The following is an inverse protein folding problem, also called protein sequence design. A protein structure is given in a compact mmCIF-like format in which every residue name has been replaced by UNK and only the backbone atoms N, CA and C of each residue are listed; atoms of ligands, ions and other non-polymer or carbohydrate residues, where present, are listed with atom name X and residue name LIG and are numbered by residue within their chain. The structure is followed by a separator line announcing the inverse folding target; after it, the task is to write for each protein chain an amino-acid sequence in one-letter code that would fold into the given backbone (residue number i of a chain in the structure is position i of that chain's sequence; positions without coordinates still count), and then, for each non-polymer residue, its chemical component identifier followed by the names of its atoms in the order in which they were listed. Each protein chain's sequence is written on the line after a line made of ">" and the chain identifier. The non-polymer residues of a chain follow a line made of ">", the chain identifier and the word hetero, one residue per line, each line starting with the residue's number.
data_IF_917624559067
#
_entry.id   IF_917624559067
#
_cell.length_a   1.000
_cell.length_b   1.000
_cell.length_c   1.000
_cell.angle_alpha   90.00
_cell.angle_beta   90.00
_cell.angle_gamma   90.00
#
_symmetry.space_group_name_H-M   'P 1'
#
loop_
_entity.id
_entity.type
_entity.pdbx_description
1 polymer ?
#
# COMPACT_ATOMS: atom_id res chain seq x y z
N UNK A 1 10.07 -22.46 48.69
CA UNK A 1 10.42 -21.56 46.84
C UNK A 1 11.16 -22.80 46.24
N UNK A 2 10.21 -23.25 45.04
CA UNK A 2 10.19 -24.41 44.48
C UNK A 2 11.51 -24.26 43.44
N UNK A 3 13.13 -24.75 43.28
CA UNK A 3 14.17 -24.56 42.85
C UNK A 3 13.94 -24.82 41.54
N UNK A 4 13.12 -26.00 41.10
CA UNK A 4 12.88 -26.02 39.87
C UNK A 4 12.01 -25.20 38.92
N UNK A 5 11.05 -24.35 39.43
CA UNK A 5 10.36 -23.79 38.69
C UNK A 5 11.00 -22.48 37.83
N UNK A 6 12.06 -22.15 38.50
CA UNK A 6 13.04 -21.22 37.38
C UNK A 6 13.76 -21.52 36.30
N UNK A 7 14.05 -22.67 36.31
CA UNK A 7 15.15 -23.02 34.72
C UNK A 7 13.91 -23.57 33.86
N UNK A 8 12.52 -24.21 34.49
CA UNK A 8 11.45 -24.48 33.73
C UNK A 8 10.48 -23.09 32.78
N UNK A 9 10.88 -22.24 33.59
CA UNK A 9 9.97 -20.67 33.10
C UNK A 9 10.97 -20.16 32.15
N UNK A 10 12.57 -19.98 32.29
CA UNK A 10 13.14 -20.12 31.62
C UNK A 10 13.77 -20.06 30.22
N UNK A 11 13.63 -21.80 30.09
CA UNK A 11 13.15 -23.09 29.07
C UNK A 11 11.75 -22.19 28.22
N UNK A 12 11.09 -21.73 28.82
CA UNK A 12 9.23 -21.52 28.26
C UNK A 12 9.68 -20.29 27.98
N UNK A 13 10.23 -19.09 28.03
CA UNK A 13 10.59 -18.05 27.68
C UNK A 13 11.16 -17.44 26.76
N UNK A 14 12.98 -18.68 26.55
CA UNK A 14 13.32 -18.99 25.44
C UNK A 14 12.64 -19.47 24.43
N UNK A 15 12.18 -20.26 24.75
CA UNK A 15 11.42 -20.93 23.34
C UNK A 15 9.99 -19.94 22.75
N UNK A 16 9.40 -19.39 23.76
CA UNK A 16 8.41 -18.55 23.16
C UNK A 16 9.41 -16.87 22.00
N UNK A 17 10.83 -16.77 22.89
CA UNK A 17 11.48 -15.60 22.03
C UNK A 17 11.87 -15.88 20.71
N UNK A 18 12.23 -17.66 20.65
CA UNK A 18 12.28 -17.88 19.27
C UNK A 18 11.44 -18.11 18.21
N UNK A 19 10.45 -18.06 18.67
CA UNK A 19 8.84 -18.19 17.94
C UNK A 19 8.45 -16.98 17.11
N UNK A 20 8.87 -16.04 17.18
CA UNK A 20 8.58 -14.67 16.65
C UNK A 20 9.58 -14.57 15.30
N UNK A 21 8.35 -14.90 14.39
CA UNK A 21 8.41 -14.58 12.47
C UNK A 21 8.82 -13.42 12.99
N UNK A 22 9.09 -12.64 11.70
CA UNK A 22 9.16 -11.46 11.20
C UNK A 22 7.77 -11.35 9.98
N UNK A 23 6.91 -10.46 10.65
CA UNK A 23 5.40 -9.67 9.93
C UNK A 23 5.70 -9.09 8.53
N UNK A 24 5.35 -9.56 7.50
CA UNK A 24 5.96 -8.88 6.17
C UNK A 24 4.48 -8.09 6.05
N UNK A 25 4.41 -6.80 6.14
CA UNK A 25 3.27 -6.04 5.56
C UNK A 25 3.14 -5.89 4.75
N UNK A 26 2.25 -5.96 3.70
CA UNK A 26 1.88 -5.34 2.33
C UNK A 26 0.98 -3.90 2.37
N UNK A 27 1.50 -2.73 1.37
CA UNK A 27 1.01 -1.61 1.68
C UNK A 27 0.49 -1.42 0.15
N UNK A 28 -0.24 -0.54 0.07
CA UNK A 28 -1.29 0.24 -1.05
C UNK A 28 -0.83 1.61 -1.09
N UNK A 29 -0.22 2.29 -1.77
CA UNK A 29 0.41 3.80 -1.85
C UNK A 29 -0.44 4.71 -2.88
N UNK A 30 -1.02 5.53 -2.48
CA UNK A 30 -1.60 6.23 -3.50
C UNK A 30 -0.71 7.72 -3.08
N UNK A 31 -0.08 8.78 -3.83
CA UNK A 31 0.57 9.03 -3.57
C UNK A 31 0.55 10.32 -4.55
N UNK A 32 0.68 11.50 -4.59
CA UNK A 32 0.79 13.00 -4.80
C UNK A 32 2.32 13.51 -4.46
N UNK A 33 2.88 14.11 -5.21
CA UNK A 33 3.88 14.87 -4.20
C UNK A 33 3.50 16.27 -3.69
N UNK A 34 2.24 16.83 -3.86
CA UNK A 34 1.37 17.86 -3.46
C UNK A 34 0.40 17.57 -3.15
N UNK A 35 0.08 17.72 -1.71
CA UNK A 35 -1.49 17.54 -1.61
C UNK A 35 -2.51 18.64 -0.87
N UNK A 36 -1.21 19.79 -0.86
CA UNK A 36 -2.21 20.77 -0.40
C UNK A 36 -1.92 22.38 -1.77
N UNK A 37 -2.77 22.30 -2.33
CA UNK A 37 -2.74 23.01 -3.68
C UNK A 37 -3.15 24.82 -3.15
N UNK A 38 -2.54 25.17 -3.11
CA UNK A 38 -3.00 26.88 -3.22
C UNK A 38 -3.52 27.39 -4.54
N UNK A 39 -3.59 27.01 -5.55
CA UNK A 39 -4.54 27.47 -6.54
C UNK A 39 -4.67 26.06 -7.71
N UNK A 40 -5.84 25.99 -8.42
CA UNK A 40 -6.07 25.02 -9.20
C UNK A 40 -4.69 24.61 -10.18
N UNK A 41 -4.56 23.00 -10.13
CA UNK A 41 -3.96 23.12 -10.57
C UNK A 41 -4.13 20.94 -11.24
N UNK A 42 -3.02 20.69 -12.43
CA UNK A 42 -3.44 19.08 -12.46
C UNK A 42 -2.25 18.49 -11.53
N UNK A 43 -2.53 17.38 -10.92
CA UNK A 43 -1.91 16.39 -10.08
C UNK A 43 -1.49 15.29 -10.15
N UNK A 44 -0.29 15.01 -10.27
CA UNK A 44 0.30 13.02 -10.44
C UNK A 44 -0.16 12.56 -9.76
N UNK A 45 -1.17 11.48 -9.81
CA UNK A 45 -1.23 10.44 -8.98
C UNK A 45 -0.48 8.79 -9.08
N UNK A 46 0.27 8.53 -8.56
CA UNK A 46 1.26 7.30 -8.47
C UNK A 46 0.47 6.63 -7.41
N UNK A 47 0.08 5.22 -8.01
CA UNK A 47 -0.58 3.39 -7.62
C UNK A 47 0.33 2.77 -7.13
N UNK A 48 1.11 2.40 -5.99
CA UNK A 48 2.45 1.78 -6.12
C UNK A 48 1.97 0.68 -4.74
N UNK A 49 2.06 -1.25 -5.04
CA UNK A 49 2.28 -1.87 -4.12
C UNK A 49 3.60 -2.32 -3.48
N UNK A 50 3.83 -2.52 -1.40
CA UNK A 50 5.27 -2.64 -1.56
C UNK A 50 4.86 -2.93 -0.12
N UNK A 51 6.36 -3.15 0.58
CA UNK A 51 6.44 -2.86 1.70
C UNK A 51 6.86 -1.51 2.27
N UNK A 52 6.23 -1.11 3.44
CA UNK A 52 6.25 0.54 3.78
C UNK A 52 7.26 0.61 4.77
N UNK A 53 7.51 1.69 4.63
CA UNK A 53 8.43 2.96 5.15
C UNK A 53 9.77 3.07 4.48
N UNK A 54 10.48 2.19 3.95
CA UNK A 54 11.32 2.13 2.57
C UNK A 54 11.45 2.37 1.52
N UNK A 55 10.17 2.42 0.74
CA UNK A 55 9.77 2.46 -0.20
C UNK A 55 11.23 1.73 -1.42
N UNK A 56 11.50 1.04 -1.02
CA UNK A 56 12.87 0.17 -1.43
C UNK A 56 12.57 -1.30 -1.98
N UNK A 57 11.12 -2.15 -1.49
CA UNK A 57 10.91 -3.17 -1.75
C UNK A 57 8.70 -2.97 -2.69
N UNK A 58 9.09 -2.83 -3.95
CA UNK A 58 8.06 -2.67 -4.65
C UNK A 58 7.48 -3.81 -5.32
N UNK A 59 5.95 -4.20 -5.69
CA UNK A 59 5.19 -5.57 -5.77
C UNK A 59 4.63 -5.46 -6.91
N UNK A 60 4.33 -6.55 -7.92
CA UNK A 60 3.71 -5.57 -9.13
C UNK A 60 2.46 -5.47 -8.53
N UNK A 61 1.61 -4.84 -9.34
CA UNK A 61 0.35 -4.90 -8.92
C UNK A 61 -0.40 -5.27 -10.05
N UNK A 62 -1.65 -5.67 -10.13
CA UNK A 62 -2.67 -6.68 -10.82
C UNK A 62 -3.46 -4.99 -11.09
N UNK A 63 -4.10 -5.30 -12.45
CA UNK A 63 -4.93 -4.67 -12.81
C UNK A 63 -6.10 -3.97 -11.80
N UNK A 64 -6.46 -2.90 -11.32
CA UNK A 64 -7.11 -2.29 -10.20
C UNK A 64 -8.48 -2.71 -10.17
N UNK A 65 -9.13 -2.87 -9.32
CA UNK A 65 -10.46 -3.27 -10.05
C UNK A 65 -11.62 -2.46 -9.61
N UNK A 66 -10.71 -0.58 -9.49
CA UNK A 66 -11.61 0.65 -9.63
C UNK A 66 -10.54 1.79 -8.95
N UNK A 67 -10.71 2.77 -9.33
CA UNK A 67 -9.85 3.95 -9.18
C UNK A 67 -10.86 4.93 -8.96
N UNK A 68 -11.72 5.78 -8.04
CA UNK A 68 -12.07 7.09 -8.42
C UNK A 68 -12.00 8.65 -7.33
N UNK A 69 -12.25 9.15 -7.37
CA UNK A 69 -12.32 10.20 -6.69
C UNK A 69 -14.30 10.97 -6.12
N UNK A 70 -13.93 11.50 -4.83
CA UNK A 70 -15.23 11.75 -4.21
C UNK A 70 -14.78 13.23 -3.73
N UNK A 71 -16.18 14.32 -4.40
CA UNK A 71 -15.77 15.52 -4.24
C UNK A 71 -17.26 16.23 -4.38
N UNK A 72 -17.14 16.44 -2.93
CA UNK A 72 -18.73 17.13 -2.42
C UNK A 72 -19.68 15.75 -2.50
N UNK A 73 -19.51 14.73 -2.18
CA UNK A 73 -20.77 13.58 -2.13
C UNK A 73 -20.48 12.90 -3.75
N UNK A 74 -20.42 13.17 -4.97
CA UNK A 74 -20.24 12.91 -5.95
C UNK A 74 -19.26 12.15 -6.22
N UNK A 75 -19.05 11.08 -6.78
CA UNK A 75 -18.04 10.08 -6.99
C UNK A 75 -17.86 9.96 -8.29
N UNK A 76 -16.60 10.04 -8.83
CA UNK A 76 -16.73 9.94 -10.53
C UNK A 76 -15.27 8.62 -10.43
N UNK A 77 -15.78 7.84 -11.31
CA UNK A 77 -14.55 6.72 -11.75
C UNK A 77 -13.56 7.15 -12.37
N UNK A 78 -12.28 6.72 -12.43
CA UNK A 78 -11.49 7.06 -12.58
C UNK A 78 -10.20 6.13 -13.34
N UNK A 79 -11.34 4.86 -13.58
CA UNK A 79 -10.08 4.00 -13.48
C UNK A 79 -9.62 3.76 -15.40
N UNK A 80 -10.36 3.93 -16.44
CA UNK A 80 -10.53 4.55 -17.67
C UNK A 80 -8.93 5.52 -17.78
N UNK A 81 -8.20 6.06 -16.44
CA UNK A 81 -7.27 7.12 -16.77
C UNK A 81 -6.00 6.69 -15.94
N UNK A 82 -6.23 5.32 -15.85
CA UNK A 82 -5.24 5.06 -15.47
C UNK A 82 -4.26 4.37 -16.80
N UNK A 83 -2.78 4.86 -16.25
CA UNK A 83 -1.09 4.13 -17.20
C UNK A 83 -0.62 3.19 -16.74
N UNK A 84 -0.77 1.78 -16.96
CA UNK A 84 0.25 1.16 -16.55
C UNK A 84 2.05 1.57 -16.80
N UNK A 85 2.19 1.51 -15.60
CA UNK A 85 4.40 1.64 -15.66
C UNK A 85 5.03 0.80 -15.15
N UNK A 86 6.24 0.72 -15.49
CA UNK A 86 6.54 0.28 -14.92
C UNK A 86 7.62 1.13 -13.71
N UNK A 87 7.31 0.78 -12.43
CA UNK A 87 7.71 1.31 -11.53
C UNK A 87 9.38 0.99 -11.17
N UNK A 88 9.96 2.53 -10.82
CA UNK A 88 11.82 1.91 -10.27
C UNK A 88 11.57 3.18 -9.47
N UNK A 89 11.39 2.32 -7.99
CA UNK A 89 11.60 2.98 -6.91
C UNK A 89 12.79 3.41 -6.33
N UNK A 90 13.34 3.87 -5.17
CA UNK A 90 15.21 3.75 -4.81
C UNK A 90 15.70 2.32 -4.36
N UNK A 91 14.85 1.64 -4.57
CA UNK A 91 15.28 0.11 -4.27
C UNK A 91 15.44 -0.20 -5.84
N UNK A 92 15.93 -1.56 -5.50
CA UNK A 92 16.65 -2.30 -6.70
C UNK A 92 15.19 -3.08 -7.36
N UNK A 93 15.16 -3.09 -8.52
CA UNK A 93 14.05 -3.95 -9.29
C UNK A 93 12.82 -2.79 -9.67
N UNK A 94 12.44 -3.06 -10.67
CA UNK A 94 10.84 -2.81 -11.25
C UNK A 94 10.03 -3.11 -10.54
N UNK A 95 8.69 -2.24 -10.46
CA UNK A 95 7.25 -3.34 -10.46
C UNK A 95 5.96 -2.76 -10.85
N UNK A 96 5.34 -3.54 -11.42
CA UNK A 96 4.40 -2.64 -12.32
C UNK A 96 3.14 -2.23 -11.26
N UNK A 97 2.94 -0.98 -11.76
CA UNK A 97 2.33 0.17 -11.04
C UNK A 97 1.30 0.99 -12.33
N UNK A 98 0.84 1.86 -11.28
CA UNK A 98 -0.17 2.80 -12.33
C UNK A 98 -0.08 3.97 -12.23
N UNK A 99 0.13 5.04 -12.94
CA UNK A 99 -0.35 6.49 -12.58
C UNK A 99 -1.55 7.01 -13.16
N UNK A 100 -1.95 8.41 -12.86
CA UNK A 100 -3.16 8.98 -13.55
C UNK A 100 -2.87 10.41 -12.91
N UNK A 101 -3.32 10.99 -13.91
CA UNK A 101 -3.69 12.40 -14.10
C UNK A 101 -4.68 12.84 -13.81
N UNK A 102 -4.87 14.08 -12.74
CA UNK A 102 -6.28 14.55 -12.40
C UNK A 102 -6.33 16.16 -12.18
N UNK A 103 -7.15 16.85 -12.52
CA UNK A 103 -7.53 18.51 -13.03
C UNK A 103 -8.20 18.54 -11.77
N UNK A 104 -7.22 19.18 -10.82
CA UNK A 104 -8.23 20.03 -9.54
C UNK A 104 -9.05 21.51 -10.19
N UNK A 105 -10.35 21.83 -10.33
CA UNK A 105 -10.80 22.89 -10.54
C UNK A 105 -11.34 23.51 -9.75
N UNK A 106 -11.85 23.04 -8.55
CA UNK A 106 -12.26 23.93 -7.28
C UNK A 106 -11.69 23.80 -6.23
N UNK A 107 -12.02 24.73 -4.95
CA UNK A 107 -11.45 24.55 -4.00
C UNK A 107 -12.25 23.54 -2.95
N UNK A 108 -11.58 22.65 -2.18
CA UNK A 108 -12.42 21.63 -1.34
C UNK A 108 -11.50 20.74 -1.22
N UNK A 109 -12.03 19.76 -0.80
CA UNK A 109 -11.26 18.12 -0.33
C UNK A 109 -11.58 17.16 -1.76
N UNK A 110 -10.56 16.85 -2.46
CA UNK A 110 -10.83 15.78 -2.83
C UNK A 110 -10.14 14.08 -2.34
N UNK A 111 -11.32 13.36 -2.21
CA UNK A 111 -11.15 12.13 -1.47
C UNK A 111 -10.60 10.74 -2.81
N UNK A 112 -9.56 10.65 -3.07
CA UNK A 112 -9.03 9.24 -4.41
C UNK A 112 -9.14 8.27 -3.29
N UNK A 113 -10.15 7.19 -3.86
CA UNK A 113 -10.22 5.86 -3.64
C UNK A 113 -9.56 5.06 -4.69
N UNK A 114 -8.76 3.78 -4.04
CA UNK A 114 -8.22 2.90 -4.81
C UNK A 114 -8.90 1.15 -4.37
N UNK A 115 -9.24 0.59 -5.25
CA UNK A 115 -9.50 -0.73 -4.97
C UNK A 115 -8.91 -1.35 -5.91
N UNK A 116 -7.76 -2.00 -5.37
CA UNK A 116 -6.51 -2.96 -5.94
C UNK A 116 -7.28 -4.24 -6.09
N UNK A 117 -6.48 -5.14 -7.22
CA UNK A 117 -6.49 -6.33 -7.07
C UNK A 117 -6.42 -7.33 -5.92
N UNK A 118 -6.86 -7.81 -5.68
CA UNK A 118 -6.66 -9.41 -4.48
C UNK A 118 -5.32 -9.63 -4.85
N UNK A 119 -3.71 -9.11 -3.87
CA UNK A 119 -2.76 -9.89 -4.13
C UNK A 119 -2.53 -11.48 -3.91
N UNK A 120 -2.12 -12.32 -4.91
CA UNK A 120 -1.53 -13.87 -4.16
C UNK A 120 -0.49 -13.69 -3.48
N UNK A 121 -0.46 -13.89 -2.00
CA UNK A 121 0.86 -14.07 -1.07
C UNK A 121 1.60 -15.46 -0.73
N UNK A 122 2.01 -16.01 -2.27
CA UNK A 122 2.40 -17.53 -1.87
C UNK A 122 3.46 -17.75 -0.81
N UNK A 123 3.56 -17.15 -0.24
CA UNK A 123 4.34 -17.69 1.03
C UNK A 123 3.65 -17.91 1.93
N UNK A 124 2.28 -17.47 2.23
CA UNK A 124 0.95 -17.54 2.67
C UNK A 124 -0.50 -18.68 2.48
N UNK A 125 -0.24 -18.76 1.08
CA UNK A 125 -1.21 -19.59 0.49
C UNK A 125 -2.83 -18.80 0.39
N UNK A 126 -2.26 -17.65 0.78
CA UNK A 126 -3.65 -16.66 0.27
C UNK A 126 -3.57 -15.50 -0.20
N UNK A 127 -4.52 -15.23 -0.66
CA UNK A 127 -5.26 -13.72 -1.26
C UNK A 127 -5.09 -12.36 -0.13
N UNK A 128 -4.32 -11.40 -0.10
CA UNK A 128 -4.84 -10.21 0.12
C UNK A 128 -5.18 -9.10 -0.63
N UNK A 129 -6.22 -8.24 0.25
CA UNK A 129 -6.71 -7.22 -0.42
C UNK A 129 -6.50 -5.95 0.38
N UNK A 130 -6.08 -4.78 -0.02
CA UNK A 130 -5.97 -3.68 0.79
C UNK A 130 -7.09 -2.65 0.03
N UNK A 131 -7.76 -2.00 0.83
CA UNK A 131 -8.78 -0.58 0.44
C UNK A 131 -8.20 0.51 1.00
N UNK A 132 -7.73 1.33 0.47
CA UNK A 132 -7.13 2.33 0.10
C UNK A 132 -7.68 3.82 0.26
#
# INVERSE_FOLDING_TARGET
>A
MNRTALPRAAAALTAALTFSGAAHAHFQLLYTPEMLLETPAEIDLALIFGHPMENTHTMDMGPPKGFFVLFRGEKTDLTDNLEAVDWQGPGEGSAEAYKATYKIRRNGDYLFGLVPEPYMEASEDIYIQQLT
#
